data_IF_357729510627
#
_entry.id   IF_357729510627
#
_cell.length_a   1.000
_cell.length_b   1.000
_cell.length_c   1.000
_cell.angle_alpha   90.00
_cell.angle_beta   90.00
_cell.angle_gamma   90.00
#
_symmetry.space_group_name_H-M   'P 1'
#
loop_
_entity.id
_entity.type
_entity.pdbx_description
1 polymer ?
#
# COMPACT_ATOMS: atom_id res chain seq x y z
N UNK A 1 0.30 19.07 -17.59
CA UNK A 1 1.72 19.33 -16.89
C UNK A 1 1.95 17.80 -16.43
N UNK A 2 3.24 17.69 -16.75
CA UNK A 2 3.27 15.69 -15.70
C UNK A 2 2.94 15.36 -14.34
N UNK A 3 3.00 14.77 -14.77
CA UNK A 3 2.52 13.98 -13.10
C UNK A 3 2.82 12.50 -13.28
N UNK A 4 3.28 12.71 -11.98
CA UNK A 4 3.70 11.12 -11.02
C UNK A 4 1.81 10.62 -10.91
N UNK A 5 1.74 9.19 -11.58
CA UNK A 5 0.49 8.05 -10.91
C UNK A 5 1.52 7.02 -9.94
N UNK A 6 1.01 6.75 -9.14
CA UNK A 6 0.73 5.62 -8.26
C UNK A 6 -0.14 5.26 -8.15
N UNK A 7 -0.18 3.75 -8.69
CA UNK A 7 -1.37 2.81 -7.74
C UNK A 7 -1.19 1.39 -7.83
N UNK A 8 -1.75 1.60 -6.30
CA UNK A 8 -1.27 0.50 -5.07
C UNK A 8 -2.50 -0.12 -4.89
N UNK A 9 -1.80 -1.51 -4.32
CA UNK A 9 -2.92 -2.07 -3.50
C UNK A 9 -2.30 -2.35 -1.73
N UNK A 10 -3.26 -2.02 -1.30
CA UNK A 10 -3.08 -1.91 0.14
C UNK A 10 -3.93 -2.55 1.53
N UNK A 11 -3.17 -3.11 2.30
CA UNK A 11 -3.69 -3.68 3.56
C UNK A 11 -3.60 -2.83 4.82
N UNK A 12 -4.60 -1.90 5.26
CA UNK A 12 -4.03 -1.26 6.35
C UNK A 12 -4.70 -2.04 7.28
N UNK A 13 -5.49 -3.22 7.32
CA UNK A 13 -6.49 -3.58 8.50
C UNK A 13 -6.35 -4.86 8.10
N UNK A 14 -6.47 -5.89 9.69
CA UNK A 14 -6.82 -7.24 9.76
C UNK A 14 -8.02 -7.35 10.34
N UNK A 15 -9.21 -8.48 9.87
CA UNK A 15 -10.24 -8.99 10.65
C UNK A 15 -9.66 -10.78 10.91
N UNK A 16 -10.03 -10.41 12.17
CA UNK A 16 -9.52 -12.11 13.14
C UNK A 16 -11.13 -12.82 12.24
N UNK A 17 -10.68 -14.18 11.55
CA UNK A 17 -11.78 -14.72 11.36
C UNK A 17 -12.96 -15.22 12.62
N UNK A 18 -12.77 -15.91 13.71
CA UNK A 18 -13.12 -16.16 14.43
C UNK A 18 -14.16 -15.42 15.79
N UNK A 19 -13.73 -13.81 15.29
CA UNK A 19 -14.25 -12.91 16.63
C UNK A 19 -14.73 -11.88 15.69
N UNK A 20 -14.74 -11.27 13.98
CA UNK A 20 -15.05 -10.37 13.56
C UNK A 20 -14.06 -8.70 14.00
N UNK A 21 -13.36 -8.91 14.89
CA UNK A 21 -12.37 -8.16 15.90
C UNK A 21 -11.59 -7.66 14.33
N UNK A 22 -11.73 -6.07 14.33
CA UNK A 22 -11.31 -5.47 13.22
C UNK A 22 -9.59 -5.07 14.35
N UNK A 23 -8.58 -5.03 13.38
CA UNK A 23 -7.53 -4.43 14.09
C UNK A 23 -7.03 -4.03 12.87
N UNK A 24 -6.12 -2.20 13.16
CA UNK A 24 -5.48 -1.44 12.37
C UNK A 24 -4.08 -2.14 12.35
N UNK A 25 -2.80 -1.57 11.68
CA UNK A 25 -1.66 -2.00 11.47
C UNK A 25 -0.77 -1.52 10.10
N UNK A 26 0.29 -1.34 10.86
CA UNK A 26 1.28 -1.02 9.88
C UNK A 26 2.68 -1.78 9.90
N UNK A 27 3.46 -1.51 8.73
CA UNK A 27 4.42 -2.77 8.67
C UNK A 27 5.74 -1.70 8.91
N UNK A 28 6.49 -1.60 9.70
CA UNK A 28 8.04 -0.44 9.32
C UNK A 28 8.95 -1.20 8.05
N UNK A 29 9.02 0.31 7.64
CA UNK A 29 8.96 0.56 6.34
C UNK A 29 11.23 0.32 6.14
N UNK A 30 11.34 -0.62 5.59
CA UNK A 30 12.89 -1.23 6.17
C UNK A 30 13.87 -0.03 5.47
N UNK A 31 13.59 0.75 4.03
CA UNK A 31 14.50 1.50 3.38
C UNK A 31 14.33 2.82 4.28
N UNK A 32 13.21 3.26 4.77
CA UNK A 32 13.16 4.55 5.97
C UNK A 32 14.03 4.12 6.95
N UNK A 33 14.02 3.03 7.76
CA UNK A 33 14.74 2.72 8.88
C UNK A 33 16.35 2.34 8.49
N UNK A 34 16.45 1.97 7.46
CA UNK A 34 18.29 2.32 6.93
C UNK A 34 18.47 3.43 7.35
N UNK A 35 17.71 4.74 6.83
CA UNK A 35 17.98 5.88 6.77
C UNK A 35 18.27 6.76 8.27
N UNK A 36 17.68 5.41 9.36
CA UNK A 36 17.73 6.23 10.56
C UNK A 36 15.89 7.32 11.13
N UNK A 37 14.92 6.81 10.17
CA UNK A 37 13.77 7.40 10.09
C UNK A 37 13.01 6.06 10.22
N UNK A 38 12.00 5.99 11.48
CA UNK A 38 10.86 5.04 11.65
C UNK A 38 9.99 5.62 11.25
N UNK A 39 9.05 4.97 10.09
CA UNK A 39 8.32 5.10 9.06
C UNK A 39 7.71 3.66 9.01
N UNK A 40 5.82 3.92 9.27
CA UNK A 40 5.42 2.40 9.33
C UNK A 40 4.43 3.25 8.19
N UNK A 41 4.32 1.76 7.23
CA UNK A 41 3.16 2.05 6.14
C UNK A 41 2.25 0.55 5.84
N UNK A 42 1.46 1.10 5.32
CA UNK A 42 0.04 -0.48 4.73
C UNK A 42 0.78 -1.42 4.55
N UNK A 43 0.42 -2.38 4.55
CA UNK A 43 1.02 -3.77 4.05
C UNK A 43 0.79 -3.90 2.26
N UNK A 44 1.84 -4.22 1.76
CA UNK A 44 1.49 -4.25 0.58
C UNK A 44 2.37 -3.04 -0.12
N UNK A 45 1.77 -2.97 -1.51
CA UNK A 45 2.55 -1.60 -2.23
C UNK A 45 2.04 -1.53 -3.44
N UNK A 46 3.05 -1.20 -4.56
CA UNK A 46 2.86 -0.74 -5.81
C UNK A 46 2.03 -2.10 -6.73
N UNK A 47 0.78 -1.77 -7.05
CA UNK A 47 -0.02 -2.92 -7.97
C UNK A 47 1.05 -2.88 -9.43
N UNK A 48 0.74 -4.59 -9.50
CA UNK A 48 2.05 -4.45 -11.05
C UNK A 48 0.94 -4.82 -11.82
N UNK A 49 1.71 -4.09 -12.91
CA UNK A 49 0.86 -4.10 -14.55
C UNK A 49 1.21 -5.00 -15.58
N UNK A 50 -0.01 -5.74 -15.99
CA UNK A 50 0.13 -6.81 -16.95
C UNK A 50 0.91 -5.82 -18.28
N UNK A 51 1.59 -7.10 -19.24
CA UNK A 51 2.29 -6.48 -19.93
C UNK A 51 1.11 -5.44 -20.76
N UNK A 52 0.12 -6.03 -21.29
CA UNK A 52 -0.79 -5.55 -22.14
C UNK A 52 -1.21 -4.07 -21.26
N UNK A 53 -1.19 -4.50 -20.17
CA UNK A 53 -1.90 -2.85 -19.31
C UNK A 53 -0.78 -1.73 -19.77
N UNK A 54 0.70 -2.27 -19.32
CA UNK A 54 1.74 -1.33 -19.48
C UNK A 54 1.65 -1.03 -21.16
N UNK A 55 1.69 -2.07 -22.10
CA UNK A 55 2.21 -1.38 -23.24
C UNK A 55 0.50 -0.21 -23.73
N UNK A 56 -0.50 -0.68 -23.21
CA UNK A 56 -2.04 0.01 -23.55
C UNK A 56 -1.56 1.70 -22.91
N UNK A 57 -1.21 1.80 -22.15
CA UNK A 57 -0.88 3.24 -21.19
C UNK A 57 0.18 3.25 -21.78
N UNK A 58 1.23 2.93 -22.25
CA UNK A 58 2.17 3.80 -23.11
C UNK A 58 1.95 4.41 -24.81
N UNK A 59 1.00 3.41 -25.10
CA UNK A 59 0.33 3.76 -26.23
C UNK A 59 -0.69 4.77 -26.51
N UNK A 60 -1.58 4.58 -25.42
CA UNK A 60 -2.42 5.59 -25.45
C UNK A 60 -2.68 6.95 -24.76
N UNK A 61 -1.65 6.95 -23.14
CA UNK A 61 -1.24 8.30 -22.91
C UNK A 61 -0.02 8.54 -22.66
N UNK A 62 1.12 7.86 -23.55
CA UNK A 62 2.35 8.53 -23.79
C UNK A 62 2.87 7.95 -22.16
N UNK A 63 2.13 6.90 -21.59
CA UNK A 63 2.92 7.09 -20.04
C UNK A 63 4.41 6.50 -20.28
N UNK A 64 5.50 6.98 -19.49
CA UNK A 64 6.63 6.48 -18.80
C UNK A 64 7.24 6.68 -17.77
N UNK A 65 8.50 6.45 -17.47
CA UNK A 65 8.79 6.20 -16.20
C UNK A 65 8.70 5.34 -15.42
N UNK A 66 8.54 4.10 -16.04
CA UNK A 66 8.19 2.97 -15.21
C UNK A 66 9.08 2.15 -14.69
N UNK A 67 8.78 1.79 -13.14
CA UNK A 67 10.22 0.90 -12.27
C UNK A 67 9.25 -0.59 -13.16
N UNK A 68 10.31 -1.04 -13.87
CA UNK A 68 9.90 -2.54 -14.27
C UNK A 68 8.58 -2.54 -14.50
N UNK A 69 7.51 -3.70 -14.24
CA UNK A 69 5.71 -3.57 -14.03
C UNK A 69 5.19 -2.85 -13.10
N UNK A 70 5.74 -2.05 -12.53
CA UNK A 70 5.15 -1.24 -11.20
C UNK A 70 4.17 0.04 -12.02
N UNK A 71 3.31 -0.35 -11.30
CA UNK A 71 2.07 1.07 -11.72
C UNK A 71 2.20 2.33 -11.15
N UNK A 72 3.62 2.55 -10.98
CA UNK A 72 4.15 3.90 -10.39
C UNK A 72 4.83 4.53 -11.84
N UNK A 73 4.21 5.66 -12.41
CA UNK A 73 4.64 5.92 -13.83
C UNK A 73 4.46 7.64 -14.43
N UNK A 74 4.79 7.67 -15.38
CA UNK A 74 4.47 9.74 -15.77
C UNK A 74 3.85 9.86 -16.70
N UNK A 75 2.96 10.89 -16.67
CA UNK A 75 1.71 10.96 -17.96
C UNK A 75 1.54 12.92 -17.63
N UNK A 76 1.09 13.14 -19.01
CA UNK A 76 0.35 14.21 -18.78
C UNK A 76 -1.03 14.05 -17.69
N UNK A 77 -1.41 14.75 -17.26
CA UNK A 77 -2.39 15.42 -16.36
C UNK A 77 -4.05 15.58 -16.97
N UNK A 78 -4.01 15.62 -18.33
CA UNK A 78 -4.58 15.74 -18.41
C UNK A 78 -5.43 14.13 -19.22
N UNK A 79 -4.89 13.44 -18.83
CA UNK A 79 -5.13 12.11 -18.67
C UNK A 79 -5.21 11.54 -17.39
N UNK A 80 -5.34 12.12 -16.38
CA UNK A 80 -5.32 11.17 -14.93
C UNK A 80 -6.72 10.69 -14.76
N UNK A 81 -7.67 11.82 -14.88
CA UNK A 81 -8.91 11.09 -14.67
C UNK A 81 -9.52 9.83 -15.17
N UNK A 82 -8.65 9.67 -16.63
CA UNK A 82 -9.00 8.55 -17.32
C UNK A 82 -7.98 7.25 -16.90
N UNK A 83 -6.93 7.90 -16.37
CA UNK A 83 -6.18 6.84 -16.07
C UNK A 83 -6.64 6.06 -14.36
N UNK A 84 -7.02 7.09 -13.30
CA UNK A 84 -8.11 6.44 -12.33
C UNK A 84 -9.22 6.07 -12.75
N UNK A 85 -10.14 6.09 -14.08
CA UNK A 85 -11.09 5.58 -14.14
C UNK A 85 -10.76 3.84 -14.49
N UNK A 86 -10.05 3.54 -15.09
CA UNK A 86 -9.49 2.32 -16.11
C UNK A 86 -9.49 1.19 -14.36
N UNK A 87 -8.03 1.89 -13.65
CA UNK A 87 -7.75 1.53 -12.21
C UNK A 87 -8.79 1.10 -11.58
N UNK A 88 -9.89 1.67 -11.68
CA UNK A 88 -11.12 1.93 -10.51
C UNK A 88 -11.87 0.28 -10.87
N UNK A 89 -11.65 0.47 -11.98
CA UNK A 89 -12.51 -1.02 -12.53
C UNK A 89 -12.23 -2.18 -12.46
N UNK A 90 -10.47 -2.10 -11.93
CA UNK A 90 -10.34 -3.28 -11.26
C UNK A 90 -9.99 -4.44 -12.02
N UNK A 91 -9.41 -4.31 -13.39
CA UNK A 91 -9.97 -4.92 -14.35
C UNK A 91 -8.54 -5.98 -14.62
N UNK A 92 -8.14 -7.38 -14.09
CA UNK A 92 -6.83 -8.32 -14.25
C UNK A 92 -6.08 -8.23 -15.50
N UNK A 93 -6.84 -7.59 -17.30
CA UNK A 93 -5.79 -7.77 -17.87
C UNK A 93 -5.03 -6.41 -18.17
N UNK A 94 -5.36 -5.90 -17.15
CA UNK A 94 -4.52 -4.54 -17.09
C UNK A 94 -3.31 -4.22 -15.93
N UNK A 95 -3.68 -4.97 -14.50
CA UNK A 95 -2.83 -5.23 -13.20
C UNK A 95 -3.26 -6.29 -12.88
N UNK A 96 -2.21 -6.43 -11.76
CA UNK A 96 -2.65 -7.55 -10.31
C UNK A 96 -3.84 -6.86 -9.73
N UNK A 97 -4.58 -7.73 -9.61
CA UNK A 97 -6.13 -7.47 -8.99
C UNK A 97 -6.07 -8.23 -7.27
N UNK A 98 -4.91 -9.26 -7.34
CA UNK A 98 -5.22 -10.03 -5.89
C UNK A 98 -3.49 -9.45 -5.36
N UNK A 99 -3.71 -8.79 -4.17
CA UNK A 99 -2.56 -8.33 -3.27
C UNK A 99 -2.04 -9.71 -2.76
N UNK A 100 -2.23 -10.47 -2.74
CA UNK A 100 -1.41 -11.73 -2.18
C UNK A 100 -0.27 -12.19 -2.41
N UNK A 101 0.08 -11.73 -3.64
CA UNK A 101 1.78 -12.03 -4.03
C UNK A 101 2.49 -11.20 -2.95
N UNK A 102 2.24 -9.74 -3.26
CA UNK A 102 2.83 -9.12 -2.67
C UNK A 102 3.16 -8.74 -1.05
N UNK A 103 1.90 -9.01 -0.48
CA UNK A 103 1.29 -9.17 1.17
C UNK A 103 2.29 -10.32 1.58
N UNK A 104 2.15 -11.70 0.64
CA UNK A 104 2.56 -12.92 1.44
C UNK A 104 4.31 -12.66 0.80
N UNK A 105 4.94 -11.95 0.22
CA UNK A 105 6.01 -12.00 -0.16
C UNK A 105 6.67 -10.98 1.39
N UNK A 106 6.02 -10.03 1.18
CA UNK A 106 6.31 -9.33 2.99
C UNK A 106 6.78 -10.07 4.12
N UNK A 107 5.01 -11.30 3.85
CA UNK A 107 4.63 -12.13 5.39
C UNK A 107 5.73 -12.95 5.55
N UNK A 108 6.03 -13.69 4.40
CA UNK A 108 6.59 -15.07 4.44
C UNK A 108 8.08 -15.47 4.15
N UNK A 109 8.16 -14.11 3.11
CA UNK A 109 9.84 -14.46 2.49
C UNK A 109 10.50 -13.53 2.65
N UNK A 110 9.95 -11.80 3.03
CA UNK A 110 10.89 -10.70 2.99
C UNK A 110 11.18 -10.78 4.72
N UNK A 111 12.73 -11.03 4.81
CA UNK A 111 13.89 -10.37 6.02
C UNK A 111 13.65 -8.88 6.07
N UNK A 112 12.92 -8.39 6.82
CA UNK A 112 12.40 -7.27 7.37
C UNK A 112 14.09 -6.80 7.72
N UNK A 113 15.35 -6.19 7.17
CA UNK A 113 15.67 -5.86 8.43
C UNK A 113 16.56 -7.21 8.54
N UNK A 114 17.34 -7.46 9.69
CA UNK A 114 17.64 -8.12 10.61
C UNK A 114 16.50 -10.12 11.19
N UNK A 115 14.74 -8.92 10.83
CA UNK A 115 14.20 -9.87 11.58
C UNK A 115 13.53 -11.10 10.67
N UNK A 116 13.46 -12.35 11.11
CA UNK A 116 12.96 -13.26 10.67
C UNK A 116 11.39 -12.81 10.06
N UNK A 117 11.25 -13.67 8.75
CA UNK A 117 9.72 -13.85 8.46
C UNK A 117 8.80 -13.44 9.34
N UNK A 118 7.65 -12.92 9.35
CA UNK A 118 6.59 -12.57 10.60
C UNK A 118 5.32 -13.93 10.44
N UNK A 119 5.63 -15.24 9.30
CA UNK A 119 4.76 -15.82 9.31
C UNK A 119 5.45 -17.06 8.72
N UNK A 120 5.16 -18.30 8.49
CA UNK A 120 5.78 -19.34 7.86
C UNK A 120 4.78 -19.42 6.86
N UNK A 121 4.86 -19.99 6.00
CA UNK A 121 3.91 -20.42 4.73
C UNK A 121 3.02 -20.88 5.20
N UNK A 122 3.06 -22.35 5.84
CA UNK A 122 2.25 -22.81 6.36
C UNK A 122 0.83 -21.78 7.56
N UNK A 123 1.28 -20.84 8.50
CA UNK A 123 0.72 -19.97 8.73
C UNK A 123 -0.21 -18.94 8.01
N UNK A 124 0.30 -18.84 6.93
CA UNK A 124 0.18 -17.62 5.71
C UNK A 124 -1.01 -18.04 4.90
N UNK A 125 -1.06 -19.55 4.51
CA UNK A 125 -2.67 -19.49 4.21
C UNK A 125 -3.90 -20.08 4.57
N UNK A 126 -3.53 -19.77 5.60
CA UNK A 126 -5.00 -19.15 6.36
C UNK A 126 -5.36 -18.32 6.48
N UNK A 127 -4.54 -16.71 5.23
CA UNK A 127 -5.24 -15.87 5.20
C UNK A 127 -5.88 -15.33 3.79
N UNK A 128 -7.09 -14.86 3.65
CA UNK A 128 -7.81 -14.24 2.82
C UNK A 128 -7.63 -13.21 2.52
N UNK A 129 -8.16 -12.68 1.39
CA UNK A 129 -7.85 -10.96 1.16
C UNK A 129 -9.01 -10.76 0.37
N UNK A 130 -9.82 -9.62 1.10
CA UNK A 130 -11.08 -9.16 0.62
C UNK A 130 -11.00 -7.34 0.39
N UNK A 131 -10.84 -7.21 -1.03
CA UNK A 131 -11.26 -6.08 -1.56
C UNK A 131 -12.52 -5.26 -0.93
N UNK A 132 -12.14 -3.62 -0.45
CA UNK A 132 -13.30 -3.26 -0.29
C UNK A 132 -13.44 -1.59 -0.65
N UNK A 133 -12.85 -0.92 -1.02
CA UNK A 133 -13.08 0.05 -1.78
C UNK A 133 -11.54 0.84 -2.56
N UNK A 134 -11.44 1.69 -3.45
CA UNK A 134 -11.08 2.38 -4.00
C UNK A 134 -10.41 3.86 -3.57
N UNK A 135 -9.78 4.23 -3.11
CA UNK A 135 -9.49 5.59 -2.87
C UNK A 135 -8.68 6.26 -3.50
N UNK A 136 -8.61 7.61 -3.82
CA UNK A 136 -8.11 8.81 -4.52
C UNK A 136 -7.52 9.47 -3.21
N UNK A 137 -6.14 9.45 -3.54
CA UNK A 137 -5.51 10.95 -3.05
C UNK A 137 -6.01 12.52 -3.53
N UNK A 138 -6.62 12.94 -2.64
CA UNK A 138 -6.94 14.36 -2.56
C UNK A 138 -5.51 15.40 -3.42
N UNK A 139 -5.87 16.09 -4.38
CA UNK A 139 -4.75 16.96 -4.88
C UNK A 139 -3.90 17.62 -3.47
N UNK A 140 -2.92 18.19 -3.80
CA UNK A 140 -2.60 18.83 -2.71
C UNK A 140 -2.28 17.93 -1.26
N UNK A 141 -2.28 16.87 -1.06
CA UNK A 141 -2.79 16.06 -0.14
C UNK A 141 -0.96 15.12 0.18
N UNK A 142 -0.40 15.67 -1.01
CA UNK A 142 0.96 14.66 -1.37
C UNK A 142 2.16 14.80 -0.02
N UNK A 143 2.79 13.87 0.64
CA UNK A 143 4.11 14.23 1.39
C UNK A 143 5.40 13.48 0.67
N UNK A 144 5.17 13.13 -0.73
CA UNK A 144 6.07 12.60 -1.40
C UNK A 144 7.91 13.62 -1.73
N UNK A 145 8.13 12.75 -1.47
CA UNK A 145 10.07 13.57 -1.61
C UNK A 145 9.77 14.32 -3.14
N UNK A 146 9.32 13.66 -3.38
CA UNK A 146 9.55 14.24 -5.09
C UNK A 146 8.41 15.58 -5.39
N UNK A 147 7.27 15.43 -5.12
CA UNK A 147 6.70 16.88 -4.50
C UNK A 147 8.10 17.89 -4.45
N UNK A 148 8.27 17.79 -3.58
CA UNK A 148 9.47 18.90 -3.13
C UNK A 148 10.55 19.32 -4.25
N UNK A 149 10.47 18.28 -5.44
CA UNK A 149 11.36 18.48 -6.85
C UNK A 149 10.45 19.14 -7.62
N UNK A 150 8.97 19.20 -7.46
CA UNK A 150 8.43 19.84 -8.74
C UNK A 150 7.44 19.19 -9.45
N UNK A 151 7.62 17.69 -9.00
CA UNK A 151 6.67 16.91 -9.33
C UNK A 151 5.41 16.35 -8.70
N UNK A 152 4.24 16.91 -8.97
CA UNK A 152 3.37 16.75 -8.29
C UNK A 152 3.17 14.95 -8.26
N UNK A 153 2.77 14.35 -7.32
CA UNK A 153 2.20 13.33 -7.29
C UNK A 153 1.20 13.18 -6.90
N UNK A 154 -0.32 11.87 -7.72
CA UNK A 154 -1.58 11.46 -7.66
C UNK A 154 -1.36 9.86 -7.48
N UNK A 155 -2.13 9.62 -6.50
CA UNK A 155 -2.32 8.41 -6.20
C UNK A 155 -3.71 7.97 -5.94
N UNK A 156 -3.86 6.29 -6.66
CA UNK A 156 -5.07 5.81 -5.93
C UNK A 156 -4.83 4.10 -5.51
N UNK A 157 -5.40 3.91 -4.52
CA UNK A 157 -5.32 2.97 -3.61
C UNK A 157 -6.46 2.07 -3.39
N UNK A 158 -6.36 0.56 -3.92
CA UNK A 158 -7.35 -0.35 -3.83
C UNK A 158 -7.33 -0.69 -2.35
N UNK A 159 -8.25 -0.79 -1.63
CA UNK A 159 -7.58 -0.89 -0.07
C UNK A 159 -8.56 -2.36 0.07
N UNK A 160 -7.80 -3.35 0.41
CA UNK A 160 -7.92 -5.07 0.66
C UNK A 160 -8.17 -4.96 2.50
N UNK A 161 -9.08 -5.86 2.82
CA UNK A 161 -9.05 -6.16 3.97
C UNK A 161 -8.29 -7.84 4.53
N UNK A 162 -7.14 -7.97 5.13
CA UNK A 162 -6.97 -9.52 5.40
C UNK A 162 -7.84 -10.08 6.62
N UNK A 163 -8.20 -10.60 6.07
CA UNK A 163 -8.88 -11.92 6.74
C UNK A 163 -7.91 -13.52 7.18
N UNK A 164 -7.53 -13.27 8.75
CA UNK A 164 -6.83 -14.08 9.15
C UNK A 164 -6.96 -14.97 10.43
N UNK A 165 -6.59 -16.15 10.74
CA UNK A 165 -7.06 -16.83 12.19
C UNK A 165 -6.58 -15.87 13.68
N UNK A 166 -7.12 -15.97 14.50
CA UNK A 166 -6.65 -15.57 15.90
C UNK A 166 -4.93 -15.19 16.04
N UNK A 167 -4.45 -16.73 15.89
CA UNK A 167 -3.30 -16.86 15.94
C UNK A 167 -2.18 -15.79 15.10
N UNK A 168 -2.71 -15.79 13.83
CA UNK A 168 -1.70 -14.90 12.73
C UNK A 168 -1.48 -13.24 13.52
N UNK A 169 -2.93 -12.48 14.21
CA UNK A 169 -2.85 -11.65 14.50
C UNK A 169 -1.91 -11.37 16.25
N UNK A 170 -1.96 -12.63 17.12
CA UNK A 170 -1.01 -12.72 17.89
C UNK A 170 0.23 -13.02 17.70
N UNK A 171 1.02 -13.48 16.65
CA UNK A 171 2.04 -13.41 16.01
C UNK A 171 2.48 -12.00 15.24
N UNK A 172 1.47 -11.40 14.67
CA UNK A 172 1.80 -9.97 13.92
C UNK A 172 1.94 -9.00 15.66
N UNK A 173 1.52 -8.67 16.42
CA UNK A 173 1.30 -8.35 17.72
C UNK A 173 2.58 -8.39 18.59
N UNK A 174 3.79 -9.81 18.06
CA UNK A 174 4.84 -10.19 18.75
C UNK A 174 6.07 -9.71 18.18
N UNK A 175 6.12 -9.17 16.59
CA UNK A 175 6.46 -9.09 15.57
C UNK A 175 7.57 -7.89 15.51
N UNK A 176 8.67 -7.26 15.78
CA UNK A 176 9.08 -5.99 15.94
C UNK A 176 9.50 -4.97 15.01
N UNK A 177 8.70 -5.70 13.83
CA UNK A 177 8.54 -4.66 12.33
C UNK A 177 7.09 -4.34 12.52
N UNK A 178 6.32 -4.60 13.29
CA UNK A 178 4.79 -4.84 12.78
C UNK A 178 3.85 -3.58 13.77
N UNK A 179 3.46 -3.10 13.45
CA UNK A 179 2.85 -2.12 14.68
C UNK A 179 1.50 -2.23 14.42
N UNK A 180 0.28 -2.47 15.42
CA UNK A 180 -0.71 -2.40 15.74
C UNK A 180 -1.54 -0.64 16.17
N UNK A 181 -2.14 -0.50 15.06
CA UNK A 181 -2.68 1.02 15.60
C UNK A 181 -3.76 1.36 16.26
N UNK A 182 -3.84 1.84 16.78
CA UNK A 182 -5.35 2.50 17.09
C UNK A 182 -5.96 3.29 16.59
N UNK A 183 -7.66 3.85 16.06
CA UNK A 183 -8.23 4.42 15.33
C UNK A 183 -7.64 5.58 15.32
N UNK A 184 -7.27 6.06 16.71
CA UNK A 184 -7.23 7.08 17.14
C UNK A 184 -5.59 7.72 16.15
N UNK A 185 -4.93 6.86 16.05
CA UNK A 185 -3.12 6.96 15.15
C UNK A 185 -3.99 6.89 13.86
N UNK A 186 -4.79 6.02 13.32
CA UNK A 186 -4.29 5.86 12.38
C UNK A 186 -5.54 7.68 11.37
N UNK A 187 -6.77 8.11 12.27
CA UNK A 187 -6.86 9.14 12.08
C UNK A 187 -6.17 10.41 11.80
N UNK A 188 -4.98 10.62 12.63
CA UNK A 188 -3.93 11.39 12.47
C UNK A 188 -3.41 11.57 10.75
N UNK A 189 -3.71 10.40 9.94
CA UNK A 189 -3.45 10.52 8.20
C UNK A 189 -4.16 11.50 7.53
N UNK A 190 -5.22 11.91 8.63
CA UNK A 190 -6.64 12.80 7.40
C UNK A 190 -6.82 12.11 6.50
N UNK A 191 -7.11 11.13 6.19
CA UNK A 191 -7.24 10.45 5.47
C UNK A 191 -6.60 9.91 4.08
N UNK A 192 -5.31 9.99 4.45
CA UNK A 192 -3.84 9.97 3.40
C UNK A 192 -3.62 11.45 2.90
N UNK A 193 -4.38 12.62 3.55
CA UNK A 193 -3.88 13.71 2.94
C UNK A 193 -2.83 14.67 3.72
N UNK A 194 -1.80 13.47 4.48
CA UNK A 194 -0.90 13.86 5.37
C UNK A 194 -0.02 12.59 5.89
N UNK A 195 1.04 12.79 6.68
CA UNK A 195 1.51 11.57 7.47
C UNK A 195 0.82 11.95 8.89
N UNK A 196 0.77 10.45 9.18
CA UNK A 196 0.47 10.24 10.85
C UNK A 196 1.51 10.36 11.75
N UNK A 197 1.06 10.56 12.93
CA UNK A 197 2.16 9.92 14.51
C UNK A 197 1.46 9.31 15.41
N UNK A 198 2.47 7.99 15.47
CA UNK A 198 2.09 7.02 16.81
C UNK A 198 2.02 7.77 18.04
N UNK A 199 1.27 7.09 19.34
CA UNK A 199 1.56 8.00 20.44
C UNK A 199 3.29 7.56 21.13
N UNK A 200 3.98 6.53 20.30
CA UNK A 200 5.47 6.75 20.81
C UNK A 200 6.41 7.29 20.09
N UNK A 201 5.74 8.25 19.01
CA UNK A 201 6.22 9.21 18.09
C UNK A 201 6.71 8.62 16.61
N UNK A 202 6.47 7.31 15.74
CA UNK A 202 6.84 6.72 14.97
C UNK A 202 5.88 7.28 13.69
N UNK A 203 6.32 7.59 13.00
CA UNK A 203 5.92 8.21 11.46
C UNK A 203 5.08 7.29 10.99
N UNK A 204 3.92 7.66 10.74
CA UNK A 204 2.47 6.84 10.00
C UNK A 204 2.63 7.71 8.49
N UNK A 205 2.67 6.21 7.35
CA UNK A 205 2.76 6.63 6.15
C UNK A 205 1.42 7.60 6.01
N UNK A 206 1.15 8.36 4.72
CA UNK A 206 -0.14 8.26 3.98
C UNK A 206 -1.11 7.97 3.42
N UNK A 207 -0.39 6.70 3.49
CA UNK A 207 -1.23 5.47 2.64
C UNK A 207 -1.59 4.12 4.14
N UNK A 208 -1.92 4.61 5.47
CA UNK A 208 -2.27 3.85 6.22
C UNK A 208 -3.53 4.85 6.32
N UNK A 209 -4.66 4.73 6.32
CA UNK A 209 -6.10 5.42 6.32
C UNK A 209 -6.96 4.25 5.91
N UNK A 210 -8.71 4.36 6.36
CA UNK A 210 -9.69 4.13 5.75
C UNK A 210 -10.53 5.79 5.84
#
# INVERSE_FOLDING_TARGET
MLIRISIGNLAPRLIVKETGAVRFFGVLNSASFRKGHKRIGALGGAAELTQLGKEYLENNFEAHDFEGMDARFVVDDSHLETIFEIFSRRDPDFFEIDPAREIMEEFVREKILSFGPILTAEEASGITFRFVKTLEQKAGGGTSAREKEGMSTRRLFHFFDIEAPQLVLFKMSLHATLHLLTEEEVATTEGGSKKGITSGGTEIADNIFW
#
